data_IF_033516266902
#
_entry.id   IF_033516266902
#
_cell.length_a   1.000
_cell.length_b   1.000
_cell.length_c   1.000
_cell.angle_alpha   90.00
_cell.angle_beta   90.00
_cell.angle_gamma   90.00
#
_symmetry.space_group_name_H-M   'P 1'
#
loop_
_entity.id
_entity.type
_entity.pdbx_description
1 polymer ?
#
# COMPACT_ATOMS: atom_id res chain seq x y z
N UNK A 1 -6.31 -3.61 -17.56
CA UNK A 1 -5.36 -2.90 -16.28
C UNK A 1 -5.50 -1.59 -16.39
N UNK A 2 -5.06 -0.74 -15.80
CA UNK A 2 -4.64 0.49 -16.25
C UNK A 2 -2.84 0.44 -16.11
N UNK A 3 -2.51 1.46 -17.21
CA UNK A 3 -0.60 1.13 -17.89
C UNK A 3 0.58 1.71 -16.60
N UNK A 4 -0.34 1.62 -15.45
CA UNK A 4 0.69 2.45 -14.37
C UNK A 4 0.70 1.29 -12.92
N UNK A 5 -0.58 0.40 -13.00
CA UNK A 5 -0.67 -0.29 -11.61
C UNK A 5 0.27 -1.90 -12.10
N UNK A 6 1.31 -1.55 -11.05
CA UNK A 6 2.10 -2.90 -11.15
C UNK A 6 2.29 -3.64 -9.28
N UNK A 7 2.44 -4.75 -9.45
CA UNK A 7 1.63 -5.42 -8.32
C UNK A 7 3.40 -6.09 -7.93
N UNK A 8 4.16 -6.19 -7.12
CA UNK A 8 5.23 -7.05 -6.86
C UNK A 8 4.95 -8.55 -6.68
N UNK A 9 3.48 -8.65 -6.24
CA UNK A 9 2.99 -9.56 -5.22
C UNK A 9 3.29 -10.70 -6.48
N UNK A 10 2.29 -10.28 -7.89
CA UNK A 10 2.27 -11.58 -8.86
C UNK A 10 3.53 -12.06 -9.51
N UNK A 11 4.73 -11.20 -9.24
CA UNK A 11 6.00 -11.59 -9.83
C UNK A 11 6.13 -12.73 -8.73
N UNK A 12 6.19 -12.53 -7.79
CA UNK A 12 6.96 -13.44 -6.19
C UNK A 12 6.17 -14.60 -6.55
N UNK A 13 4.66 -14.36 -6.99
CA UNK A 13 4.08 -15.39 -6.30
C UNK A 13 4.38 -16.76 -7.26
N UNK A 14 4.35 -16.27 -9.05
CA UNK A 14 5.05 -16.87 -9.67
C UNK A 14 6.18 -17.76 -9.72
N UNK A 15 7.00 -17.27 -8.88
CA UNK A 15 8.73 -17.75 -8.89
C UNK A 15 8.75 -18.96 -8.19
N UNK A 16 7.19 -18.92 -7.04
CA UNK A 16 7.41 -19.41 -5.85
C UNK A 16 6.45 -20.46 -6.02
N UNK A 17 5.70 -20.79 -7.53
CA UNK A 17 4.41 -21.92 -7.84
C UNK A 17 3.37 -21.20 -7.08
N UNK A 18 3.60 -20.59 -6.73
CA UNK A 18 1.97 -20.04 -5.76
C UNK A 18 0.97 -19.45 -6.76
N UNK A 19 -0.43 -19.30 -7.23
CA UNK A 19 -1.58 -18.46 -7.30
C UNK A 19 -1.73 -17.46 -6.52
N UNK A 20 -2.05 -16.17 -7.03
CA UNK A 20 -2.19 -14.76 -6.21
C UNK A 20 -3.99 -14.25 -6.72
N UNK A 21 -4.77 -14.25 -5.98
CA UNK A 21 -5.73 -13.79 -5.79
C UNK A 21 -5.90 -12.16 -5.26
N UNK A 22 -6.18 -11.23 -6.34
CA UNK A 22 -5.87 -9.48 -6.12
C UNK A 22 -7.62 -9.20 -6.34
N UNK A 23 -8.73 -9.51 -5.48
CA UNK A 23 -10.01 -9.07 -5.72
C UNK A 23 -10.31 -7.74 -6.02
N UNK A 24 -9.38 -6.80 -5.16
CA UNK A 24 -9.65 -5.26 -5.14
C UNK A 24 -9.10 -4.95 -7.10
N UNK A 25 -8.52 -5.16 -7.68
CA UNK A 25 -8.14 -4.73 -8.80
C UNK A 25 -9.16 -5.12 -10.21
N UNK A 26 -10.28 -6.24 -9.26
CA UNK A 26 -10.91 -6.37 -10.68
C UNK A 26 -11.69 -5.12 -11.20
N UNK A 27 -12.10 -5.37 -12.65
CA UNK A 27 -12.45 -4.57 -13.06
C UNK A 27 -13.72 -3.74 -13.17
N UNK A 28 -14.88 -4.89 -12.19
CA UNK A 28 -16.08 -4.56 -11.78
C UNK A 28 -15.87 -3.79 -10.36
N UNK A 29 -14.75 -4.02 -10.19
CA UNK A 29 -14.53 -3.52 -8.21
C UNK A 29 -14.01 -1.72 -8.90
N UNK A 30 -13.16 -1.62 -10.47
CA UNK A 30 -12.60 -0.31 -10.23
C UNK A 30 -13.37 0.47 -11.05
N UNK A 31 -14.33 0.35 -12.04
CA UNK A 31 -15.66 0.84 -12.73
C UNK A 31 -16.51 1.20 -11.46
N UNK A 32 -16.86 0.48 -10.20
CA UNK A 32 -17.79 1.00 -8.96
C UNK A 32 -17.19 2.09 -8.51
N UNK A 33 -15.95 2.20 -7.86
CA UNK A 33 -15.23 2.82 -7.43
C UNK A 33 -15.06 4.28 -8.03
N UNK A 34 -14.83 4.10 -9.60
CA UNK A 34 -14.74 5.37 -10.04
C UNK A 34 -15.83 6.40 -9.73
N UNK A 35 -16.92 5.77 -9.84
CA UNK A 35 -18.48 6.31 -9.69
C UNK A 35 -18.84 7.04 -7.88
N UNK A 36 -17.99 6.25 -7.35
CA UNK A 36 -18.30 6.96 -5.94
C UNK A 36 -17.67 8.82 -5.50
N UNK A 37 -18.88 9.01 -4.88
CA UNK A 37 -17.94 10.42 -4.85
C UNK A 37 -16.97 10.45 -3.56
N UNK A 38 -16.37 10.95 -3.52
CA UNK A 38 -14.60 11.74 -2.69
C UNK A 38 -15.02 11.29 -1.22
N UNK A 39 -16.11 12.00 -1.04
CA UNK A 39 -16.74 12.23 0.56
C UNK A 39 -16.85 10.34 1.34
N UNK A 40 -16.99 9.13 0.57
CA UNK A 40 -16.66 8.23 0.52
C UNK A 40 -15.59 7.53 0.33
N UNK A 41 -14.31 7.82 0.10
CA UNK A 41 -13.20 7.62 -0.52
C UNK A 41 -12.33 8.04 1.15
N UNK A 42 -12.53 9.17 1.26
CA UNK A 42 -11.85 9.98 2.03
C UNK A 42 -13.02 10.76 3.25
N UNK A 43 -12.49 10.57 4.68
CA UNK A 43 -13.97 11.45 5.28
C UNK A 43 -13.08 11.51 6.83
N UNK A 44 -13.55 11.94 7.57
CA UNK A 44 -13.10 12.19 8.69
C UNK A 44 -14.14 11.22 10.47
N UNK A 45 -13.35 11.32 11.22
CA UNK A 45 -13.76 9.81 12.45
C UNK A 45 -12.93 11.01 13.56
N UNK A 46 -13.37 11.98 14.16
CA UNK A 46 -13.37 12.27 15.66
C UNK A 46 -11.97 13.30 15.51
N UNK A 47 -12.19 14.15 14.06
CA UNK A 47 -11.27 14.86 13.84
C UNK A 47 -10.20 15.14 12.86
N UNK A 48 -10.07 12.95 12.97
CA UNK A 48 -8.67 12.68 12.26
C UNK A 48 -9.38 12.78 10.86
N UNK A 49 -8.40 13.00 9.96
CA UNK A 49 -8.80 12.02 8.47
C UNK A 49 -8.34 11.31 8.57
N UNK A 50 -9.54 9.88 7.47
CA UNK A 50 -8.74 8.70 7.15
C UNK A 50 -9.21 8.38 5.48
N UNK A 51 -8.77 7.64 4.69
CA UNK A 51 -8.99 7.47 3.80
C UNK A 51 -9.46 5.80 3.21
N UNK A 52 -10.23 4.82 2.47
CA UNK A 52 -10.65 3.85 2.22
C UNK A 52 -11.70 4.02 3.28
N UNK A 53 -12.68 5.18 3.35
CA UNK A 53 -13.93 5.21 4.71
C UNK A 53 -14.82 4.38 4.56
N UNK A 54 -15.49 4.17 2.80
CA UNK A 54 -16.43 3.77 2.47
C UNK A 54 -16.19 1.84 3.28
N UNK A 55 -14.74 1.70 2.74
CA UNK A 55 -14.48 0.07 3.59
C UNK A 55 -14.56 0.04 4.78
N UNK A 56 -14.08 1.18 5.81
CA UNK A 56 -14.07 0.86 6.69
C UNK A 56 -15.33 0.34 7.73
N UNK A 57 -16.41 1.23 6.57
CA UNK A 57 -17.83 1.39 7.52
C UNK A 57 -18.60 0.52 6.32
N UNK A 58 -18.20 -0.60 5.82
CA UNK A 58 -18.91 -1.57 5.52
C UNK A 58 -18.39 -2.81 6.43
N UNK A 59 -17.22 -2.27 7.09
CA UNK A 59 -17.06 -3.45 7.98
C UNK A 59 -16.79 -3.37 9.49
N UNK A 60 -17.29 -2.17 10.13
CA UNK A 60 -17.34 -1.08 11.21
C UNK A 60 -18.10 -2.47 12.36
N UNK A 61 -18.81 -3.10 11.89
CA UNK A 61 -19.89 -4.39 12.82
C UNK A 61 -18.93 -5.38 12.54
N UNK A 62 -17.88 -6.18 11.77
CA UNK A 62 -17.85 -7.04 11.59
C UNK A 62 -16.23 -7.74 12.10
N UNK A 63 -15.44 -6.08 12.33
CA UNK A 63 -13.75 -6.32 12.91
C UNK A 63 -13.79 -5.35 13.92
N UNK A 64 -12.38 -5.57 14.90
CA UNK A 64 -12.44 -4.79 15.96
C UNK A 64 -12.46 -3.37 15.46
N UNK A 65 -12.65 -1.95 16.24
CA UNK A 65 -12.65 -1.49 16.11
C UNK A 65 -11.22 -0.41 15.89
N UNK A 66 -10.18 -1.07 16.40
CA UNK A 66 -8.70 -1.14 16.61
C UNK A 66 -8.15 -1.43 15.51
N UNK A 67 -8.49 -1.85 14.27
CA UNK A 67 -8.68 -2.49 12.83
C UNK A 67 -9.42 -1.04 12.53
N UNK A 68 -10.37 -1.20 12.10
CA UNK A 68 -11.13 -0.39 11.52
C UNK A 68 -10.93 0.86 11.89
N UNK A 69 -10.49 1.44 12.83
CA UNK A 69 -9.44 3.15 12.72
C UNK A 69 -8.43 2.89 12.94
N UNK A 70 -7.68 2.14 12.42
CA UNK A 70 -6.33 2.13 12.95
C UNK A 70 -5.21 3.07 12.11
N UNK A 71 -4.45 3.33 12.21
CA UNK A 71 -3.62 5.12 11.40
C UNK A 71 -3.19 4.31 10.41
N UNK A 72 -2.51 4.85 9.43
CA UNK A 72 -1.61 4.17 8.63
C UNK A 72 -0.02 4.14 8.86
N UNK A 73 0.32 3.06 9.11
CA UNK A 73 2.26 2.81 9.68
C UNK A 73 2.75 2.93 8.19
N UNK A 74 4.13 3.59 8.21
CA UNK A 74 4.78 3.20 6.62
C UNK A 74 5.22 2.07 6.52
N UNK A 75 5.36 1.45 5.85
CA UNK A 75 5.45 -0.16 5.06
C UNK A 75 7.11 -0.65 6.12
N UNK A 76 7.54 0.21 5.61
CA UNK A 76 8.86 0.03 6.37
C UNK A 76 9.08 -0.18 7.49
N UNK A 77 8.55 0.54 8.73
CA UNK A 77 8.00 0.46 10.00
C UNK A 77 7.47 -0.41 10.36
N UNK A 78 6.36 -0.97 9.79
CA UNK A 78 5.64 -2.17 9.82
C UNK A 78 6.16 -3.28 9.73
N UNK A 79 7.24 -3.48 8.54
CA UNK A 79 7.68 -4.53 7.92
C UNK A 79 8.96 -4.67 8.87
N UNK A 80 9.38 -3.78 9.54
CA UNK A 80 10.99 -4.22 10.19
C UNK A 80 12.13 -3.60 9.71
N UNK A 81 11.76 -2.91 8.24
CA UNK A 81 12.98 -2.97 7.17
C UNK A 81 13.59 -1.93 7.59
N UNK A 82 13.93 -1.05 8.39
CA UNK A 82 14.31 -0.02 8.89
C UNK A 82 15.80 0.26 9.08
N UNK A 83 16.41 -1.31 9.10
CA UNK A 83 17.84 -1.53 9.14
C UNK A 83 18.20 -1.59 7.44
N UNK A 84 17.62 -1.98 6.76
CA UNK A 84 17.72 -1.84 5.19
C UNK A 84 18.77 -0.35 4.84
N UNK A 85 17.95 0.43 5.13
CA UNK A 85 18.33 1.87 5.35
C UNK A 85 19.84 1.99 5.52
N UNK A 86 20.62 1.89 6.76
CA UNK A 86 21.17 1.77 7.42
C UNK A 86 22.58 1.10 6.86
N UNK A 87 21.88 -0.42 6.38
CA UNK A 87 23.03 -1.15 5.70
C UNK A 87 23.32 -0.55 4.51
N UNK A 88 22.62 0.20 3.44
CA UNK A 88 22.63 0.49 2.56
C UNK A 88 23.69 1.68 2.23
N UNK A 89 23.24 2.69 3.18
CA UNK A 89 24.46 3.61 3.67
C UNK A 89 25.66 3.10 3.68
N UNK A 90 25.96 2.01 4.71
CA UNK A 90 27.07 1.37 4.87
C UNK A 90 28.18 1.05 3.65
N UNK A 91 27.42 0.41 2.47
CA UNK A 91 27.52 -0.38 1.12
C UNK A 91 27.94 0.74 -0.02
N UNK A 92 26.98 1.24 -0.14
CA UNK A 92 26.78 2.37 -0.84
C UNK A 92 27.34 3.75 -0.62
N UNK A 93 28.73 4.24 -0.01
CA UNK A 93 28.72 5.30 -0.09
C UNK A 93 28.82 6.53 -1.08
N UNK A 94 29.11 7.49 -0.37
CA UNK A 94 28.68 8.97 -1.37
C UNK A 94 29.49 8.87 -2.75
N UNK A 95 30.52 8.57 -2.49
CA UNK A 95 31.79 8.31 -3.40
C UNK A 95 31.81 7.14 -4.90
N UNK A 96 31.04 6.01 -4.11
CA UNK A 96 30.65 5.31 -5.06
C UNK A 96 29.13 5.64 -5.95
N UNK A 97 28.13 6.18 -5.30
CA UNK A 97 26.92 6.83 -5.74
C UNK A 97 27.51 7.80 -6.35
N UNK A 98 28.10 9.00 -6.24
CA UNK A 98 28.43 10.26 -6.93
C UNK A 98 29.44 9.20 -8.30
N UNK A 99 29.81 8.56 -8.76
CA UNK A 99 30.22 7.77 -9.48
C UNK A 99 29.55 7.73 -10.18
N UNK A 100 28.16 6.13 -9.74
CA UNK A 100 27.43 6.01 -10.63
C UNK A 100 26.49 6.74 -11.57
N UNK A 101 26.30 7.83 -10.35
CA UNK A 101 25.62 8.68 -11.24
C UNK A 101 25.87 10.14 -12.14
N UNK A 102 27.13 9.86 -12.35
CA UNK A 102 27.57 10.54 -13.31
C UNK A 102 27.25 9.70 -15.00
N UNK A 103 26.07 9.75 -15.20
CA UNK A 103 25.71 9.39 -17.05
C UNK A 103 25.79 10.65 -17.82
#
# INVERSE_FOLDING_TARGET
MKKIMHFTSQKIANELGISVQMPFIDESIIKFVETLPVNLLVNQNDGIKFGKWILRKAFENDLPSSVIWRKKTPMQDGSGTVGLIKMFDSVITDDIFKEKTKK
#
